data_IF_897905439581
#
_entry.id   IF_897905439581
#
_cell.length_a   1.000
_cell.length_b   1.000
_cell.length_c   1.000
_cell.angle_alpha   90.00
_cell.angle_beta   90.00
_cell.angle_gamma   90.00
#
_symmetry.space_group_name_H-M   'P 1'
#
loop_
_entity.id
_entity.type
_entity.pdbx_description
1 polymer ?
#
# COMPACT_ATOMS: atom_id res chain seq x y z
N UNK A 1 -12.61 6.00 16.99
CA UNK A 1 -14.12 5.66 16.18
C UNK A 1 -15.29 5.97 17.05
N UNK A 2 -16.65 6.51 16.40
CA UNK A 2 -17.53 6.37 17.38
C UNK A 2 -18.44 4.83 17.55
N UNK A 3 -19.01 4.32 18.89
CA UNK A 3 -19.30 2.80 19.00
C UNK A 3 -20.29 2.73 18.03
N UNK A 4 -21.20 3.27 17.57
CA UNK A 4 -21.91 3.14 16.32
C UNK A 4 -21.55 2.21 15.14
N UNK A 5 -20.31 3.34 14.59
CA UNK A 5 -19.27 2.53 13.75
C UNK A 5 -19.09 1.56 13.57
N UNK A 6 -18.37 1.27 14.97
CA UNK A 6 -17.97 0.10 15.28
C UNK A 6 -18.96 -1.50 15.18
N UNK A 7 -19.80 -0.97 15.85
CA UNK A 7 -21.10 -2.20 15.91
C UNK A 7 -21.19 -2.45 14.26
N UNK A 8 -21.51 -1.18 13.08
CA UNK A 8 -21.70 -1.03 12.02
C UNK A 8 -20.75 -1.94 10.98
N UNK A 9 -19.64 -1.67 11.59
CA UNK A 9 -18.60 -2.67 10.60
C UNK A 9 -18.62 -3.65 10.78
N UNK A 10 -18.69 -4.03 12.18
CA UNK A 10 -18.38 -5.92 12.95
C UNK A 10 -19.51 -6.28 12.48
N UNK A 11 -21.22 -5.74 12.33
CA UNK A 11 -22.17 -6.75 12.33
C UNK A 11 -22.25 -7.13 10.28
N UNK A 12 -21.38 -5.88 9.88
CA UNK A 12 -21.13 -5.89 8.15
C UNK A 12 -20.76 -7.20 7.83
N UNK A 13 -19.06 -7.04 8.71
CA UNK A 13 -18.25 -8.11 8.11
C UNK A 13 -19.06 -9.72 8.82
N UNK A 14 -19.63 -9.67 9.24
CA UNK A 14 -20.23 -11.34 10.30
C UNK A 14 -21.30 -11.22 9.16
N UNK A 15 -22.32 -10.43 8.98
CA UNK A 15 -23.54 -10.42 8.32
C UNK A 15 -22.98 -11.10 6.56
N UNK A 16 -22.02 -11.01 6.20
CA UNK A 16 -21.14 -10.80 5.25
C UNK A 16 -20.40 -12.50 5.39
N UNK A 17 -20.13 -13.45 6.30
CA UNK A 17 -19.37 -14.49 6.58
C UNK A 17 -20.67 -15.03 6.89
N UNK A 18 -21.85 -14.98 7.24
CA UNK A 18 -22.46 -15.97 7.67
C UNK A 18 -23.61 -16.40 6.14
N UNK A 19 -23.66 -15.27 5.18
CA UNK A 19 -23.74 -15.45 3.95
C UNK A 19 -23.17 -16.30 3.75
N UNK A 20 -22.50 -16.27 3.73
CA UNK A 20 -20.55 -17.70 2.82
C UNK A 20 -20.88 -19.04 3.68
N UNK A 21 -21.08 -18.66 5.12
CA UNK A 21 -21.49 -20.26 5.74
C UNK A 21 -22.48 -21.12 5.39
N UNK A 22 -23.99 -20.04 4.82
CA UNK A 22 -25.13 -20.82 4.82
C UNK A 22 -24.97 -20.86 3.04
N UNK A 23 -23.84 -20.68 2.12
CA UNK A 23 -23.86 -20.89 0.59
C UNK A 23 -24.53 -19.84 0.06
N UNK A 24 -25.14 -18.73 0.38
CA UNK A 24 -25.44 -17.60 -0.36
C UNK A 24 -25.01 -16.55 -0.48
N UNK A 25 -23.04 -16.60 -0.67
CA UNK A 25 -22.74 -15.53 -0.73
C UNK A 25 -22.65 -15.18 -2.80
N UNK A 26 -23.20 -14.48 -3.06
CA UNK A 26 -22.88 -14.55 -4.31
C UNK A 26 -21.68 -14.12 -5.19
N UNK A 27 -21.30 -14.94 -6.49
CA UNK A 27 -20.48 -15.04 -7.38
C UNK A 27 -21.28 -14.77 -8.59
N UNK A 28 -20.20 -14.24 -9.99
CA UNK A 28 -20.52 -14.20 -11.03
C UNK A 28 -21.78 -14.66 -12.02
N UNK A 29 -21.58 -16.25 -11.50
CA UNK A 29 -22.55 -17.65 -12.21
C UNK A 29 -22.88 -18.51 -11.10
N UNK A 30 -22.95 -17.53 -10.11
CA UNK A 30 -24.34 -18.39 -8.65
C UNK A 30 -23.51 -18.12 -7.77
N UNK A 31 -23.38 -19.50 -6.67
CA UNK A 31 -22.60 -18.80 -5.32
C UNK A 31 -21.55 -19.62 -4.96
N UNK A 32 -20.72 -18.61 -3.67
CA UNK A 32 -19.61 -20.02 -3.63
C UNK A 32 -19.69 -20.60 -2.47
N UNK A 33 -18.70 -21.43 -2.89
CA UNK A 33 -18.65 -23.36 -1.92
C UNK A 33 -19.34 -22.65 -0.63
N UNK A 34 -19.81 -23.75 0.22
CA UNK A 34 -19.76 -23.19 1.48
C UNK A 34 -18.48 -23.38 2.28
N UNK A 35 -18.53 -22.39 3.56
CA UNK A 35 -17.39 -22.36 4.57
C UNK A 35 -17.76 -23.04 5.71
N UNK A 36 -16.44 -24.31 6.07
CA UNK A 36 -16.95 -25.05 7.53
C UNK A 36 -15.69 -24.29 8.04
N UNK A 37 -15.83 -24.12 9.71
CA UNK A 37 -14.95 -23.80 10.70
C UNK A 37 -14.49 -22.23 10.24
N UNK A 38 -15.79 -21.22 9.89
CA UNK A 38 -15.82 -19.55 9.44
C UNK A 38 -16.20 -18.94 10.81
N UNK A 39 -14.90 -18.03 11.76
CA UNK A 39 -15.28 -17.49 12.85
C UNK A 39 -15.96 -16.29 13.08
N UNK A 40 -17.15 -16.23 13.64
CA UNK A 40 -17.19 -14.95 13.87
C UNK A 40 -16.04 -13.72 14.54
N UNK A 41 -16.53 -13.06 13.87
CA UNK A 41 -15.40 -11.69 14.09
C UNK A 41 -15.64 -10.87 15.61
N UNK A 42 -14.84 -11.01 16.49
CA UNK A 42 -15.06 -9.87 17.30
C UNK A 42 -14.29 -8.32 17.38
N UNK A 43 -14.56 -6.91 18.00
CA UNK A 43 -13.87 -6.16 17.94
C UNK A 43 -12.73 -5.82 18.55
N UNK A 44 -11.33 -5.50 18.43
CA UNK A 44 -10.12 -5.21 18.78
C UNK A 44 -10.06 -3.40 18.89
N UNK A 45 -9.66 -2.72 19.77
CA UNK A 45 -9.44 -1.80 20.03
C UNK A 45 -8.13 -1.61 19.51
N UNK A 46 -7.17 -2.32 20.25
CA UNK A 46 -5.79 -2.06 19.32
C UNK A 46 -5.91 -2.02 18.06
N UNK A 47 -6.43 -2.99 17.43
CA UNK A 47 -6.55 -3.01 15.47
C UNK A 47 -7.08 -1.56 15.78
N UNK A 48 -8.20 -1.31 15.89
CA UNK A 48 -8.65 -0.22 16.00
C UNK A 48 -7.76 1.39 16.04
N UNK A 49 -6.69 1.26 16.86
CA UNK A 49 -5.49 1.83 17.52
C UNK A 49 -5.12 2.40 16.20
N UNK A 50 -4.44 1.29 15.87
CA UNK A 50 -3.23 0.99 14.69
C UNK A 50 -3.67 1.30 13.06
N UNK A 51 -5.17 1.21 13.05
CA UNK A 51 -6.17 1.13 11.32
C UNK A 51 -6.39 3.05 11.62
N UNK A 52 -6.81 3.40 12.94
CA UNK A 52 -6.83 4.83 13.35
C UNK A 52 -5.83 5.63 13.00
N UNK A 53 -4.69 5.42 13.57
CA UNK A 53 -3.38 6.20 13.10
C UNK A 53 -2.45 6.15 11.94
N UNK A 54 -3.00 5.14 10.97
CA UNK A 54 -2.87 4.72 9.72
C UNK A 54 -3.87 5.87 8.68
N UNK A 55 -5.41 6.00 9.13
CA UNK A 55 -6.29 6.09 8.51
C UNK A 55 -6.43 7.59 8.64
N UNK A 56 -5.58 8.69 9.88
CA UNK A 56 -5.51 10.12 10.27
C UNK A 56 -4.35 10.20 9.23
N UNK A 57 -3.32 9.69 8.35
CA UNK A 57 -1.93 9.88 7.27
C UNK A 57 -3.03 10.38 6.45
N UNK A 58 -4.08 10.09 5.74
CA UNK A 58 -4.91 10.25 4.92
C UNK A 58 -3.99 10.13 3.51
N UNK A 59 -3.34 9.32 3.45
CA UNK A 59 -2.25 8.52 2.31
C UNK A 59 -2.98 7.34 2.21
N UNK A 60 -3.22 7.29 0.61
CA UNK A 60 -4.47 5.97 0.19
C UNK A 60 -3.16 4.75 -0.02
N UNK A 61 -2.67 4.58 0.92
CA UNK A 61 -1.19 2.83 0.59
C UNK A 61 -1.59 1.90 2.17
N UNK A 62 -0.72 0.76 1.82
CA UNK A 62 -1.32 -0.33 2.77
C UNK A 62 0.23 0.37 3.79
N UNK A 63 -0.47 -0.02 5.37
CA UNK A 63 0.86 0.49 6.25
C UNK A 63 1.53 -0.91 6.27
N UNK A 64 2.69 -0.45 6.61
CA UNK A 64 4.11 -1.74 7.36
C UNK A 64 3.10 -2.73 7.88
N UNK A 65 3.81 -4.30 7.43
CA UNK A 65 3.26 -5.50 8.30
C UNK A 65 3.58 -5.41 9.63
N UNK A 66 4.85 -4.69 10.10
CA UNK A 66 5.16 -4.14 11.53
C UNK A 66 4.31 -3.34 12.08
N UNK A 67 3.96 -1.86 11.67
CA UNK A 67 3.09 -1.06 12.11
C UNK A 67 1.55 -2.01 12.34
N UNK A 68 1.73 -2.51 11.80
CA UNK A 68 0.11 -3.62 12.00
C UNK A 68 0.19 -5.10 13.00
N UNK A 69 1.75 -5.37 13.72
CA UNK A 69 1.61 -6.24 14.16
C UNK A 69 1.21 -7.37 13.40
N UNK A 70 1.77 -7.86 11.79
CA UNK A 70 1.87 -8.40 10.84
C UNK A 70 0.07 -8.61 10.49
N UNK A 71 -1.07 -7.72 11.43
CA UNK A 71 -2.11 -8.11 10.90
C UNK A 71 -2.59 -8.06 9.67
N UNK A 72 -3.68 -8.34 8.60
CA UNK A 72 -4.33 -8.25 7.39
C UNK A 72 -4.52 -6.57 7.73
N UNK A 73 -4.99 -6.53 5.95
CA UNK A 73 -5.13 -4.93 5.97
C UNK A 73 -5.73 -4.72 4.63
N UNK A 74 -7.39 -3.85 4.81
CA UNK A 74 -7.90 -3.76 3.90
C UNK A 74 -8.12 -2.05 4.09
N UNK A 75 -7.89 -1.48 2.66
CA UNK A 75 -8.44 0.19 2.62
C UNK A 75 -9.41 0.40 1.66
N UNK A 76 -9.96 1.65 2.03
CA UNK A 76 -11.46 1.81 1.20
C UNK A 76 -11.08 3.33 1.23
N UNK A 77 -11.80 4.20 -0.06
CA UNK A 77 -12.12 5.42 0.00
C UNK A 77 -13.24 5.74 -0.87
N UNK A 78 -14.05 6.62 -0.06
CA UNK A 78 -15.32 7.08 -0.89
C UNK A 78 -14.50 8.38 -1.65
N UNK A 79 -15.19 9.35 -2.58
CA UNK A 79 -14.96 10.48 -3.29
C UNK A 79 -16.17 11.35 -3.50
N UNK A 80 -15.83 12.40 -3.33
CA UNK A 80 -17.39 13.23 -3.85
C UNK A 80 -16.75 15.06 -3.66
N UNK A 81 -17.77 15.64 -4.32
CA UNK A 81 -17.28 16.78 -4.74
C UNK A 81 -18.35 17.64 -3.62
N UNK A 82 -18.98 17.25 -2.73
CA UNK A 82 -19.42 18.09 -1.65
C UNK A 82 -19.15 17.09 -0.57
N UNK A 83 -19.17 18.01 0.96
CA UNK A 83 -19.08 17.48 2.08
C UNK A 83 -19.56 15.99 2.20
N UNK A 84 -18.97 14.89 2.89
CA UNK A 84 -18.91 13.57 3.15
C UNK A 84 -18.78 13.36 4.39
N UNK A 85 -20.52 13.12 5.41
CA UNK A 85 -19.84 12.90 6.62
C UNK A 85 -20.07 11.53 7.30
N UNK A 86 -18.94 11.41 7.68
CA UNK A 86 -18.63 10.03 8.47
C UNK A 86 -19.80 9.67 8.93
N UNK A 87 -20.20 8.57 8.47
CA UNK A 87 -21.55 8.14 9.28
C UNK A 87 -21.27 6.31 9.19
N UNK A 88 -22.32 5.69 9.15
CA UNK A 88 -22.85 4.01 9.31
C UNK A 88 -22.50 3.52 7.89
N UNK A 89 -23.33 4.61 6.83
CA UNK A 89 -23.13 4.32 5.56
C UNK A 89 -21.39 4.44 4.42
N UNK A 90 -20.99 5.05 5.50
CA UNK A 90 -19.10 4.84 5.16
C UNK A 90 -18.63 3.47 5.66
N UNK A 91 -19.11 2.85 6.93
CA UNK A 91 -19.02 1.46 7.03
C UNK A 91 -19.24 0.29 6.34
N UNK A 92 -20.21 0.81 6.06
CA UNK A 92 -21.02 -0.47 4.92
C UNK A 92 -20.51 -0.33 3.81
N UNK A 93 -20.28 1.29 3.49
CA UNK A 93 -19.85 1.18 2.17
C UNK A 93 -18.22 0.55 1.76
N UNK A 94 -17.76 0.36 2.77
CA UNK A 94 -16.26 0.10 2.53
C UNK A 94 -16.32 -1.37 2.63
N UNK A 95 -17.30 -1.79 3.66
CA UNK A 95 -17.21 -3.39 3.75
C UNK A 95 -18.56 -3.85 2.30
N UNK A 96 -18.95 -3.54 2.09
CA UNK A 96 -20.01 -3.65 0.61
C UNK A 96 -18.97 -3.61 -0.48
N UNK A 97 -17.91 -3.00 -0.63
CA UNK A 97 -17.00 -2.51 -1.40
C UNK A 97 -15.70 -3.75 -1.96
N UNK A 98 -15.54 -4.30 -0.80
CA UNK A 98 -14.42 -5.44 -0.26
C UNK A 98 -15.16 -6.66 -0.24
N UNK A 99 -16.05 -6.73 0.03
CA UNK A 99 -17.18 -8.12 -0.61
C UNK A 99 -18.02 -8.54 -1.73
N UNK A 100 -17.89 -7.10 -2.42
CA UNK A 100 -18.60 -7.34 -3.68
C UNK A 100 -17.55 -7.71 -4.76
N UNK A 101 -15.93 -7.81 -4.47
CA UNK A 101 -14.74 -8.39 -5.45
C UNK A 101 -15.15 -9.52 -5.51
N UNK A 102 -16.01 -10.40 -4.41
CA UNK A 102 -16.83 -11.35 -4.65
C UNK A 102 -17.56 -11.84 -6.03
N UNK A 103 -18.61 -11.10 -5.99
CA UNK A 103 -19.59 -10.79 -6.99
C UNK A 103 -19.33 -10.13 -8.36
N UNK A 104 -18.43 -9.55 -8.25
CA UNK A 104 -17.74 -8.61 -9.49
C UNK A 104 -16.71 -9.17 -10.39
N UNK A 105 -15.95 -10.28 -9.95
CA UNK A 105 -14.67 -10.99 -10.10
C UNK A 105 -14.98 -12.29 -9.92
N UNK A 106 -15.41 -12.98 -9.32
CA UNK A 106 -15.80 -14.58 -9.26
C UNK A 106 -14.47 -15.02 -8.70
N UNK A 107 -14.04 -16.38 -8.54
CA UNK A 107 -13.13 -17.20 -7.78
C UNK A 107 -12.15 -17.66 -8.60
N UNK A 108 -10.96 -17.22 -8.66
CA UNK A 108 -9.58 -17.41 -9.73
C UNK A 108 -9.58 -18.69 -9.99
N UNK A 109 -9.58 -19.25 -9.08
CA UNK A 109 -9.23 -20.92 -8.85
C UNK A 109 -10.14 -21.87 -8.06
N UNK A 110 -10.94 -22.78 -8.83
CA UNK A 110 -11.69 -24.16 -7.63
C UNK A 110 -11.55 -24.38 -7.13
N UNK A 111 -9.64 -24.50 -6.11
CA UNK A 111 -9.02 -25.07 -4.86
C UNK A 111 -9.77 -23.46 -4.05
N UNK A 112 -10.00 -22.34 -4.19
CA UNK A 112 -10.29 -21.04 -3.13
C UNK A 112 -9.05 -20.82 -2.06
N UNK A 113 -7.56 -20.90 -3.15
CA UNK A 113 -6.20 -20.49 -2.85
C UNK A 113 -5.53 -19.18 -3.05
N UNK A 114 -5.27 -18.01 -2.36
CA UNK A 114 -4.83 -17.09 -2.67
C UNK A 114 -4.11 -17.48 -3.40
N UNK A 115 -3.99 -16.74 -4.69
CA UNK A 115 -2.59 -17.05 -5.43
C UNK A 115 -1.47 -16.13 -5.41
N UNK A 116 -1.95 -14.71 -4.49
CA UNK A 116 -1.04 -13.47 -4.12
C UNK A 116 -1.01 -13.03 -5.67
N UNK A 117 -1.68 -13.05 -6.66
CA UNK A 117 -1.51 -12.50 -7.96
C UNK A 117 -2.48 -10.91 -7.89
N UNK A 118 -2.26 -10.50 -8.52
CA UNK A 118 -2.89 -9.07 -8.87
C UNK A 118 -4.06 -9.05 -8.89
N UNK A 119 -5.09 -10.01 -8.62
CA UNK A 119 -6.45 -9.99 -9.10
C UNK A 119 -7.00 -9.18 -7.72
N UNK A 120 -7.94 -8.14 -8.17
CA UNK A 120 -8.69 -6.98 -7.28
C UNK A 120 -9.23 -8.29 -6.51
N UNK A 121 -8.75 -9.07 -5.61
CA UNK A 121 -10.22 -10.18 -4.37
C UNK A 121 -9.68 -9.95 -3.18
N UNK A 122 -8.09 -8.92 -2.88
CA UNK A 122 -7.61 -9.51 -1.95
C UNK A 122 -8.16 -9.12 -0.48
N UNK A 123 -9.32 -7.98 -0.88
CA UNK A 123 -10.30 -7.66 -0.12
C UNK A 123 -11.23 -8.55 0.61
N UNK A 124 -11.82 -8.75 -0.33
CA UNK A 124 -13.52 -10.26 -0.31
C UNK A 124 -11.92 -11.58 0.68
N UNK A 125 -11.21 -12.29 0.36
CA UNK A 125 -10.37 -12.95 0.43
C UNK A 125 -9.91 -13.11 1.82
N UNK A 126 -9.83 -11.37 2.12
CA UNK A 126 -9.13 -11.14 3.96
C UNK A 126 -10.64 -10.65 4.70
N UNK A 127 -11.76 -10.58 4.21
CA UNK A 127 -13.37 -10.75 4.97
C UNK A 127 -13.75 -12.27 4.94
N UNK A 128 -13.40 -13.30 3.93
CA UNK A 128 -13.71 -14.46 3.70
C UNK A 128 -13.07 -15.38 4.53
N UNK A 129 -11.36 -15.10 5.13
CA UNK A 129 -10.37 -15.50 5.73
C UNK A 129 -11.00 -16.04 6.93
N UNK A 130 -11.07 -18.02 6.90
CA UNK A 130 -11.54 -19.32 7.90
C UNK A 130 -11.15 -18.61 9.34
N UNK A 131 -9.54 -18.69 9.86
CA UNK A 131 -9.47 -18.16 10.92
C UNK A 131 -8.91 -17.04 11.61
N UNK A 132 -9.62 -15.91 10.62
CA UNK A 132 -9.56 -14.50 11.21
C UNK A 132 -10.42 -14.41 12.29
N UNK A 133 -10.06 -14.05 13.41
CA UNK A 133 -11.20 -14.01 14.72
C UNK A 133 -11.72 -12.29 14.97
N UNK A 134 -10.63 -11.34 14.74
CA UNK A 134 -11.01 -9.97 15.30
C UNK A 134 -10.34 -9.10 14.19
N UNK A 135 -11.12 -7.89 14.00
CA UNK A 135 -11.34 -6.92 13.14
C UNK A 135 -11.23 -5.64 14.19
N UNK A 136 -10.55 -4.22 13.69
CA UNK A 136 -10.32 -2.92 14.42
C UNK A 136 -10.37 -2.24 13.00
N UNK A 137 -10.77 -1.06 13.12
CA UNK A 137 -10.86 -0.14 11.50
C UNK A 137 -10.88 1.33 12.14
N UNK A 138 -10.25 2.00 11.48
CA UNK A 138 -9.82 3.89 11.31
C UNK A 138 -10.94 4.18 10.72
N UNK A 139 -11.24 5.67 10.64
CA UNK A 139 -11.70 5.97 9.68
C UNK A 139 -11.84 7.41 9.75
N UNK A 140 -11.03 8.39 8.92
CA UNK A 140 -10.70 9.82 8.68
C UNK A 140 -11.35 10.18 7.33
N UNK A 141 -11.74 11.62 7.52
CA UNK A 141 -12.17 12.59 6.48
C UNK A 141 -10.70 13.25 5.93
N UNK A 142 -10.32 12.82 4.80
CA UNK A 142 -9.35 12.84 4.14
C UNK A 142 -9.53 14.13 3.23
N UNK A 143 -9.37 15.23 3.21
CA UNK A 143 -10.11 16.44 2.48
C UNK A 143 -8.68 16.74 1.66
N UNK A 144 -7.64 16.32 1.86
CA UNK A 144 -6.01 16.80 1.35
C UNK A 144 -5.29 15.21 0.60
N UNK A 145 -6.10 14.66 0.57
CA UNK A 145 -5.47 12.64 0.18
C UNK A 145 -5.45 13.51 -1.37
N UNK A 146 -4.25 12.94 -1.60
CA UNK A 146 -4.28 13.71 -3.37
C UNK A 146 -5.15 12.84 -4.57
N UNK A 147 -6.29 13.03 -4.48
CA UNK A 147 -7.16 11.72 -5.41
C UNK A 147 -7.56 12.84 -6.57
N UNK A 148 -7.39 14.00 -6.61
CA UNK A 148 -8.34 15.05 -7.43
C UNK A 148 -9.61 15.29 -6.58
N UNK A 149 -10.22 14.75 -5.57
CA UNK A 149 -11.53 15.34 -4.80
C UNK A 149 -10.99 15.79 -3.48
N UNK A 150 -12.53 16.67 -3.62
CA UNK A 150 -12.32 17.64 -2.32
C UNK A 150 -12.96 17.34 -1.50
N UNK A 151 -13.41 16.21 -0.99
CA UNK A 151 -14.27 15.34 -0.27
C UNK A 151 -13.65 13.69 -0.23
N UNK A 152 -13.23 13.30 0.83
CA UNK A 152 -12.69 11.81 0.78
C UNK A 152 -12.91 10.92 2.16
N UNK A 153 -13.76 10.28 2.35
CA UNK A 153 -13.70 9.23 3.45
C UNK A 153 -12.72 8.06 3.56
N UNK A 154 -11.87 8.07 4.26
CA UNK A 154 -11.02 6.89 4.54
C UNK A 154 -10.99 5.44 5.47
N UNK A 155 -11.41 4.48 4.90
CA UNK A 155 -11.84 3.45 6.53
C UNK A 155 -10.51 2.24 5.90
N UNK A 156 -10.08 2.67 6.68
CA UNK A 156 -8.73 1.13 7.09
C UNK A 156 -9.38 0.19 7.87
N UNK A 157 -9.16 -1.29 7.39
CA UNK A 157 -9.22 -2.12 8.70
C UNK A 157 -8.53 -3.06 8.92
N UNK A 158 -7.28 -3.51 10.10
CA UNK A 158 -6.88 -4.55 10.70
C UNK A 158 -7.33 -5.49 10.63
N UNK A 159 -6.85 -6.89 10.77
CA UNK A 159 -7.44 -8.22 10.96
C UNK A 159 -6.54 -8.96 11.12
N UNK A 160 -6.64 -9.80 12.74
CA UNK A 160 -6.17 -10.76 13.54
C UNK A 160 -6.41 -11.78 13.08
N UNK A 161 -4.88 -12.79 12.90
CA UNK A 161 -4.82 -13.79 12.22
C UNK A 161 -5.40 -13.49 10.76
N UNK A 162 -3.89 -12.87 10.22
CA UNK A 162 -3.94 -12.16 9.25
C UNK A 162 -4.71 -13.21 7.79
N UNK A 163 -4.97 -13.08 7.10
CA UNK A 163 -5.28 -13.79 5.59
C UNK A 163 -4.36 -13.61 4.65
N UNK A 164 -4.91 -14.10 3.40
CA UNK A 164 -4.22 -14.02 1.91
C UNK A 164 -2.63 -14.43 2.29
N UNK A 165 -2.66 -15.82 3.06
CA UNK A 165 -1.08 -16.72 2.79
C UNK A 165 -0.92 -17.17 1.38
N UNK A 166 -0.20 -16.89 0.46
CA UNK A 166 -0.23 -17.39 -0.72
C UNK A 166 -0.17 -19.03 -0.86
N UNK A 167 -0.92 -19.24 -1.43
CA UNK A 167 -1.15 -20.70 -1.67
C UNK A 167 -1.84 -21.65 -1.21
N UNK A 168 -2.40 -20.51 0.43
CA UNK A 168 -3.26 -20.98 1.66
C UNK A 168 -4.37 -21.03 1.08
N UNK A 169 -5.38 -21.60 1.13
CA UNK A 169 -6.72 -22.28 1.07
C UNK A 169 -7.48 -20.73 2.20
N UNK A 170 -8.58 -19.80 1.22
CA UNK A 170 -9.21 -18.87 2.05
C UNK A 170 -9.77 -19.18 2.99
N UNK A 171 -10.95 -20.81 2.69
CA UNK A 171 -11.54 -21.25 3.96
C UNK A 171 -11.64 -23.16 3.37
N UNK A 172 -11.89 -24.02 4.74
CA UNK A 172 -12.40 -25.14 3.84
C UNK A 172 -13.60 -25.36 3.60
N UNK A 173 -13.75 -26.33 2.16
CA UNK A 173 -15.18 -25.98 1.92
C UNK A 173 -15.99 -27.56 2.79
N UNK A 174 -17.28 -26.71 3.16
CA UNK A 174 -18.29 -27.20 3.94
C UNK A 174 -19.39 -27.24 4.65
N UNK A 175 -20.35 -27.36 5.23
CA UNK A 175 -21.00 -26.46 5.87
C UNK A 175 -20.99 -25.44 6.85
N UNK A 176 -21.33 -24.38 6.86
CA UNK A 176 -21.82 -23.38 8.19
C UNK A 176 -21.86 -24.98 9.83
N UNK A 177 -21.48 -24.23 10.90
CA UNK A 177 -21.39 -24.98 12.07
C UNK A 177 -22.80 -25.41 12.70
N UNK A 178 -23.03 -26.99 12.47
CA UNK A 178 -24.79 -26.99 13.56
C UNK A 178 -24.55 -27.02 14.61
N UNK A 179 -23.41 -27.36 15.03
CA UNK A 179 -23.03 -27.94 16.46
C UNK A 179 -21.69 -27.23 17.04
N UNK A 180 -21.04 -27.22 18.26
CA UNK A 180 -19.72 -26.76 18.73
C UNK A 180 -18.68 -27.64 18.78
N UNK A 181 -19.22 -28.98 18.19
CA UNK A 181 -17.74 -29.97 17.21
C UNK A 181 -17.32 -29.88 16.00
N UNK A 182 -18.44 -29.46 15.23
CA UNK A 182 -17.97 -28.77 13.82
C UNK A 182 -16.93 -27.30 13.73
N UNK A 183 -16.80 -26.68 15.15
CA UNK A 183 -15.68 -25.59 15.06
C UNK A 183 -14.01 -26.17 15.48
N UNK A 184 -13.94 -26.44 14.41
CA UNK A 184 -12.41 -27.33 14.59
C UNK A 184 -10.86 -26.44 15.09
N UNK A 185 -11.01 -25.36 14.26
CA UNK A 185 -10.01 -24.48 14.29
C UNK A 185 -9.15 -24.41 15.67
N UNK A 186 -10.08 -24.18 16.55
CA UNK A 186 -9.63 -23.43 18.17
C UNK A 186 -10.59 -24.34 18.81
N UNK A 187 -9.31 -24.95 19.74
CA UNK A 187 -10.15 -25.67 21.34
C UNK A 187 -11.09 -25.36 22.07
N UNK A 188 -11.97 -25.02 22.34
CA UNK A 188 -13.00 -24.97 23.23
C UNK A 188 -14.00 -24.07 22.47
N UNK A 189 -13.95 -24.15 20.85
CA UNK A 189 -14.73 -23.16 20.02
C UNK A 189 -16.68 -23.53 20.22
N UNK A 190 -17.61 -22.11 20.23
CA UNK A 190 -18.47 -23.22 20.17
C UNK A 190 -19.28 -22.56 18.60
N UNK A 191 -20.58 -23.33 18.11
CA UNK A 191 -21.48 -22.40 17.27
C UNK A 191 -22.46 -21.97 17.54
N UNK A 192 -22.65 -20.78 16.03
CA UNK A 192 -23.64 -19.92 16.41
C UNK A 192 -25.12 -20.55 15.10
N UNK A 193 -25.06 -21.50 16.15
CA UNK A 193 -26.12 -22.22 15.25
C UNK A 193 -26.77 -21.10 13.53
N UNK A 194 -27.70 -20.19 14.60
CA UNK A 194 -28.24 -19.28 13.05
C UNK A 194 -27.32 -18.54 12.19
N UNK A 195 -26.54 -18.64 12.51
CA UNK A 195 -25.49 -17.67 11.37
C UNK A 195 -24.34 -18.90 10.68
N UNK A 196 -24.14 -20.16 11.09
CA UNK A 196 -23.25 -20.87 11.02
C UNK A 196 -22.10 -20.86 11.02
N UNK A 197 -21.81 -19.75 11.79
CA UNK A 197 -20.28 -19.40 12.07
C UNK A 197 -19.63 -19.85 13.94
N UNK A 198 -18.78 -20.07 13.75
CA UNK A 198 -17.85 -20.69 15.08
C UNK A 198 -17.63 -19.64 15.54
N UNK A 199 -17.25 -19.87 17.12
CA UNK A 199 -17.20 -18.71 18.20
C UNK A 199 -16.13 -18.83 18.85
N UNK A 200 -14.52 -18.08 19.04
CA UNK A 200 -13.35 -18.37 19.62
C UNK A 200 -13.80 -18.43 21.06
N UNK A 201 -13.30 -19.37 21.75
CA UNK A 201 -13.28 -19.35 23.24
C UNK A 201 -12.67 -17.83 23.97
N UNK A 202 -13.10 -17.53 24.87
CA UNK A 202 -12.04 -15.87 25.55
C UNK A 202 -12.57 -15.35 24.41
N UNK A 203 -13.37 -15.14 23.73
CA UNK A 203 -13.63 -13.86 22.88
C UNK A 203 -15.21 -13.23 23.22
N UNK A 204 -15.70 -14.68 24.06
CA UNK A 204 -17.29 -14.09 24.19
C UNK A 204 -17.44 -13.31 25.75
N UNK A 205 -17.14 -12.36 25.88
CA UNK A 205 -17.35 -11.16 26.86
C UNK A 205 -18.71 -10.57 26.44
N UNK A 206 -19.63 -10.64 26.69
CA UNK A 206 -20.56 -9.99 26.49
C UNK A 206 -21.01 -8.36 26.29
N UNK A 207 -20.93 -7.85 25.08
CA UNK A 207 -21.93 -6.61 25.01
C UNK A 207 -21.23 -5.34 25.86
N UNK A 208 -19.99 -5.12 26.16
CA UNK A 208 -19.45 -3.95 26.94
C UNK A 208 -18.47 -3.57 25.80
N UNK A 209 -18.49 -1.90 25.71
CA UNK A 209 -17.54 -1.49 24.69
C UNK A 209 -16.45 -1.46 25.68
N UNK A 210 -15.14 -2.06 25.02
CA UNK A 210 -13.65 -1.79 26.05
C UNK A 210 -13.76 -0.70 26.38
N UNK A 211 -13.29 0.07 27.51
CA UNK A 211 -13.06 1.34 27.40
C UNK A 211 -11.99 1.58 26.84
N UNK A 212 -12.24 2.76 25.78
CA UNK A 212 -10.68 3.19 25.38
C UNK A 212 -9.67 3.50 26.15
N UNK A 213 -8.51 2.36 26.06
CA UNK A 213 -7.07 3.29 26.36
C UNK A 213 -6.84 4.64 26.39
N UNK A 214 -7.33 5.20 27.64
CA UNK A 214 -6.45 6.57 26.79
C UNK A 214 -5.53 6.71 26.59
N UNK A 215 -4.78 7.72 25.86
CA UNK A 215 -4.27 7.87 25.23
C UNK A 215 -2.82 8.02 25.53
N UNK A 216 -1.68 7.32 25.48
CA UNK A 216 -0.57 7.25 26.17
C UNK A 216 -0.25 8.67 25.74
N UNK A 217 0.40 9.87 26.16
CA UNK A 217 1.00 10.62 26.13
C UNK A 217 2.09 10.41 25.17
N UNK A 218 2.12 11.61 23.92
CA UNK A 218 3.16 10.83 23.08
C UNK A 218 4.31 10.87 23.88
N UNK A 219 5.65 10.06 23.61
CA UNK A 219 7.16 10.45 23.95
C UNK A 219 7.06 11.59 24.05
N UNK A 220 7.76 12.19 25.08
CA UNK A 220 8.09 13.42 24.86
C UNK A 220 9.82 13.41 24.31
N UNK A 221 9.82 14.16 23.62
CA UNK A 221 11.27 13.87 23.10
C UNK A 221 12.31 13.95 24.08
N UNK A 222 13.19 12.35 23.68
CA UNK A 222 14.40 12.60 24.82
C UNK A 222 15.37 13.73 24.68
N UNK A 223 14.86 14.59 25.68
CA UNK A 223 16.32 15.71 25.06
C UNK A 223 17.40 15.01 26.72
N UNK A 224 18.05 14.26 25.79
CA UNK A 224 19.67 13.96 26.10
C UNK A 224 20.27 13.48 25.12
N UNK A 225 20.99 14.50 23.78
CA UNK A 225 22.31 14.88 23.34
C UNK A 225 22.31 16.30 23.08
N UNK A 226 23.88 16.54 23.89
CA UNK A 226 23.89 17.82 24.08
C UNK A 226 25.06 18.11 22.40
N UNK A 227 24.39 18.93 22.14
CA UNK A 227 25.14 20.15 21.35
C UNK A 227 24.83 21.27 21.24
N UNK A 228 25.40 22.61 21.60
CA UNK A 228 24.48 24.02 21.53
C UNK A 228 24.46 24.38 20.33
N UNK A 229 22.86 25.10 20.51
CA UNK A 229 22.25 25.56 18.99
C UNK A 229 23.11 26.32 18.91
N UNK A 230 23.51 26.66 17.25
CA UNK A 230 24.19 27.86 16.69
C UNK A 230 22.87 28.81 16.63
N UNK A 231 22.89 30.02 16.70
CA UNK A 231 22.16 31.04 16.92
C UNK A 231 21.48 31.62 15.78
N UNK A 232 21.58 31.36 14.78
CA UNK A 232 20.60 31.41 13.30
C UNK A 232 20.49 30.10 12.10
N UNK A 233 19.83 29.08 12.19
CA UNK A 233 19.93 28.33 11.29
C UNK A 233 18.48 28.70 10.33
N UNK A 234 18.85 29.00 8.85
CA UNK A 234 17.86 28.99 7.60
C UNK A 234 16.71 28.09 7.72
N UNK A 235 15.53 28.75 7.50
CA UNK A 235 14.34 27.39 7.21
C UNK A 235 14.64 26.92 5.97
N UNK A 236 15.31 25.75 5.96
CA UNK A 236 14.96 24.31 4.79
C UNK A 236 15.13 23.37 5.38
N UNK A 237 13.82 22.64 5.85
CA UNK A 237 13.79 21.24 6.28
C UNK A 237 15.00 20.19 6.21
N UNK A 238 15.69 19.82 6.54
CA UNK A 238 16.79 18.65 7.25
C UNK A 238 15.63 17.49 7.51
N UNK A 239 15.87 16.62 6.36
CA UNK A 239 15.20 15.43 6.26
C UNK A 239 16.45 14.74 7.51
N UNK A 240 15.90 14.05 8.43
CA UNK A 240 16.62 13.67 9.61
C UNK A 240 16.91 11.97 8.43
N UNK A 241 17.90 11.72 8.17
CA UNK A 241 17.97 10.00 7.58
C UNK A 241 19.51 9.87 8.49
N UNK A 242 20.47 8.66 9.36
CA UNK A 242 21.19 8.15 9.40
C UNK A 242 21.94 7.76 8.07
N UNK A 243 21.80 7.31 7.22
CA UNK A 243 22.53 6.86 5.78
C UNK A 243 22.28 8.17 4.46
N UNK A 244 21.23 8.63 4.27
CA UNK A 244 20.71 9.77 3.56
C UNK A 244 20.99 10.85 3.29
N UNK A 245 22.17 11.56 3.16
CA UNK A 245 23.05 12.73 3.54
C UNK A 245 22.17 13.59 2.14
N UNK A 246 22.57 15.13 2.43
CA UNK A 246 22.06 16.25 1.66
C UNK A 246 22.87 15.71 -0.12
N UNK A 247 23.95 15.48 0.12
CA UNK A 247 24.77 15.07 -1.44
C UNK A 247 24.21 13.38 -2.12
N UNK A 248 23.82 12.96 -1.08
CA UNK A 248 23.18 11.69 -1.98
C UNK A 248 21.72 11.90 -2.43
N UNK A 249 20.96 12.99 -1.70
CA UNK A 249 19.78 13.61 -1.92
C UNK A 249 19.74 14.77 -3.49
N UNK A 250 20.53 15.28 -3.50
CA UNK A 250 20.87 15.83 -4.48
C UNK A 250 21.50 15.07 -5.82
N UNK A 251 22.15 13.50 -5.51
CA UNK A 251 22.26 13.07 -6.37
C UNK A 251 21.47 12.18 -7.18
N UNK A 252 20.26 11.70 -5.79
CA UNK A 252 19.01 10.80 -6.28
C UNK A 252 18.29 11.99 -7.92
N UNK A 253 18.26 13.46 -7.34
CA UNK A 253 17.21 14.23 -7.67
C UNK A 253 17.72 14.40 -8.98
N UNK A 254 19.34 14.60 -9.15
CA UNK A 254 19.89 14.94 -10.34
C UNK A 254 19.70 13.92 -11.27
N UNK A 255 20.26 12.84 -10.92
CA UNK A 255 19.58 11.82 -11.67
C UNK A 255 18.42 11.57 -12.18
N UNK A 256 17.30 11.05 -11.66
CA UNK A 256 16.11 10.92 -11.97
C UNK A 256 15.84 12.20 -12.86
N UNK A 257 16.11 13.95 -12.39
CA UNK A 257 15.48 15.04 -13.62
C UNK A 257 16.11 14.82 -14.84
N UNK A 258 17.49 14.48 -14.54
CA UNK A 258 18.48 14.56 -15.66
C UNK A 258 17.82 13.18 -16.77
N UNK A 259 17.52 11.94 -16.31
CA UNK A 259 16.68 11.29 -16.83
C UNK A 259 15.32 11.33 -18.24
N UNK A 260 14.61 11.70 -17.16
CA UNK A 260 13.48 12.18 -17.58
C UNK A 260 13.69 13.56 -18.70
N UNK A 261 14.29 14.48 -18.22
CA UNK A 261 14.86 15.44 -19.29
C UNK A 261 15.38 14.68 -20.55
N UNK A 262 16.26 13.90 -20.52
CA UNK A 262 16.86 13.40 -21.84
C UNK A 262 15.18 12.48 -22.12
N UNK A 263 15.01 11.93 -21.77
CA UNK A 263 12.93 11.09 -22.17
C UNK A 263 12.40 12.46 -22.81
N UNK A 264 12.09 13.61 -22.10
CA UNK A 264 11.17 14.10 -22.80
C UNK A 264 12.12 14.94 -23.78
N UNK A 265 13.16 14.98 -24.06
CA UNK A 265 13.78 15.78 -25.14
C UNK A 265 14.43 14.95 -26.39
N UNK A 266 13.82 13.26 -26.12
CA UNK A 266 14.00 12.43 -27.50
C UNK A 266 15.41 12.31 -27.11
N UNK A 267 16.30 12.14 -26.49
CA UNK A 267 17.48 11.89 -26.30
C UNK A 267 17.64 10.24 -25.56
N UNK A 268 17.30 9.65 -25.39
CA UNK A 268 16.92 8.56 -25.08
C UNK A 268 16.41 7.35 -26.43
N UNK A 269 17.73 6.85 -26.69
CA UNK A 269 17.55 5.70 -28.07
C UNK A 269 16.07 4.96 -28.35
N UNK A 270 15.55 5.13 -29.30
CA UNK A 270 14.48 4.33 -29.50
C UNK A 270 13.51 4.67 -29.01
N UNK A 271 13.35 5.64 -28.53
CA UNK A 271 12.20 6.11 -27.06
C UNK A 271 11.81 7.34 -27.72
N UNK A 272 10.16 7.28 -28.30
CA UNK A 272 9.30 8.68 -28.19
C UNK A 272 9.58 9.92 -27.18
N UNK A 273 10.13 11.05 -27.43
CA UNK A 273 9.99 12.07 -26.77
C UNK A 273 8.93 12.55 -25.69
N UNK A 274 8.53 12.69 -24.66
CA UNK A 274 7.84 12.60 -23.89
C UNK A 274 6.84 13.77 -23.56
N UNK A 275 5.30 14.78 -23.19
CA UNK A 275 5.06 15.90 -24.08
C UNK A 275 4.83 16.07 -22.16
N UNK A 276 4.17 15.10 -20.86
CA UNK A 276 3.85 15.46 -19.83
C UNK A 276 5.44 15.07 -18.57
N UNK A 277 6.23 15.21 -18.97
CA UNK A 277 7.11 14.83 -17.95
C UNK A 277 7.52 15.96 -17.00
N UNK A 278 7.11 15.77 -15.79
CA UNK A 278 7.29 16.50 -14.49
C UNK A 278 8.68 16.42 -14.11
N UNK A 279 9.40 17.68 -13.27
CA UNK A 279 10.41 17.20 -12.46
C UNK A 279 10.41 17.27 -11.38
N UNK A 280 10.84 16.15 -10.74
CA UNK A 280 10.72 15.54 -9.16
C UNK A 280 11.60 16.53 -8.01
N UNK A 281 10.56 17.05 -7.09
CA UNK A 281 11.19 17.56 -5.62
C UNK A 281 11.37 16.75 -4.49
N UNK A 282 12.81 16.30 -4.36
CA UNK A 282 12.75 15.85 -3.00
C UNK A 282 11.86 15.70 -2.11
N UNK A 283 11.39 15.06 -1.36
CA UNK A 283 10.20 14.87 -0.05
C UNK A 283 10.81 13.55 1.41
N UNK A 284 11.06 14.61 2.07
CA UNK A 284 11.79 13.92 3.68
C UNK A 284 10.48 12.89 4.00
N UNK A 285 8.94 13.10 3.93
CA UNK A 285 8.47 11.95 4.68
C UNK A 285 8.51 10.46 3.18
N UNK A 286 8.30 10.50 1.90
CA UNK A 286 8.75 10.04 1.17
C UNK A 286 10.22 9.18 1.47
N UNK A 287 10.72 9.56 1.65
CA UNK A 287 12.94 9.37 2.03
C UNK A 287 12.42 8.47 3.29
N UNK A 288 11.70 9.12 4.19
CA UNK A 288 11.42 8.22 5.73
C UNK A 288 10.39 6.94 5.43
N UNK A 289 9.52 7.17 4.54
CA UNK A 289 8.79 5.86 4.20
C UNK A 289 9.70 4.96 3.33
N UNK A 290 10.67 5.14 2.89
CA UNK A 290 11.72 4.54 1.56
C UNK A 290 12.46 3.68 2.60
N UNK A 291 12.96 4.44 3.94
CA UNK A 291 14.31 3.55 4.54
C UNK A 291 13.17 3.19 5.51
N UNK A 292 12.23 3.10 5.89
CA UNK A 292 11.36 2.25 6.35
C UNK A 292 11.06 0.85 5.79
N UNK A 293 11.20 1.23 4.62
CA UNK A 293 11.17 -0.36 3.88
C UNK A 293 12.29 -0.80 3.01
N UNK A 294 13.71 -0.33 3.22
CA UNK A 294 14.46 -0.87 3.09
C UNK A 294 15.11 -1.64 4.44
N UNK A 295 15.06 -1.41 5.53
CA UNK A 295 15.42 -1.70 6.99
C UNK A 295 14.91 -2.86 7.02
N UNK A 296 13.56 -3.18 6.82
CA UNK A 296 12.72 -4.55 6.32
C UNK A 296 13.56 -5.63 5.78
N UNK A 297 14.32 -5.65 5.13
CA UNK A 297 15.11 -6.51 3.99
C UNK A 297 14.07 -7.42 3.77
N UNK A 298 13.15 -7.32 3.59
CA UNK A 298 11.71 -7.88 2.68
C UNK A 298 11.91 -7.48 2.00
N UNK A 299 12.21 -8.72 0.58
CA UNK A 299 12.21 -8.53 -0.99
C UNK A 299 11.34 -8.84 -1.36
N UNK A 300 10.36 -9.52 -0.33
CA UNK A 300 9.05 -10.32 -1.05
C UNK A 300 7.61 -9.62 -1.04
N UNK A 301 7.76 -8.99 -0.01
CA UNK A 301 6.55 -7.61 0.66
C UNK A 301 6.67 -6.90 0.27
N UNK A 302 7.95 -6.17 -0.71
CA UNK A 302 8.04 -5.10 -0.43
C UNK A 302 7.01 -4.38 -2.39
N UNK A 303 6.52 -3.56 -2.45
CA UNK A 303 6.17 -3.30 -2.96
C UNK A 303 6.95 -2.99 -5.09
N UNK A 304 6.34 -3.78 -5.71
CA UNK A 304 6.86 -4.51 -6.80
C UNK A 304 6.92 -2.98 -7.77
N UNK A 305 8.64 -3.00 -8.19
CA UNK A 305 8.83 -1.75 -9.07
C UNK A 305 9.60 -0.71 -8.66
N UNK A 306 9.85 -0.38 -7.10
CA UNK A 306 9.84 0.74 -6.10
C UNK A 306 11.64 0.11 -5.22
N UNK A 307 12.05 -1.10 -5.52
CA UNK A 307 12.91 -1.63 -4.71
C UNK A 307 13.94 -2.14 -6.07
N UNK A 308 15.51 -2.18 -5.01
CA UNK A 308 16.48 -3.08 -5.65
C UNK A 308 17.26 -3.75 -4.24
N UNK A 309 17.67 -4.75 -4.88
CA UNK A 309 18.41 -5.57 -3.81
C UNK A 309 19.78 -6.19 -4.13
N UNK A 310 20.82 -6.15 -3.62
CA UNK A 310 22.07 -7.40 -3.71
C UNK A 310 22.62 -8.29 -2.69
N UNK A 311 22.44 -9.39 -3.07
CA UNK A 311 23.00 -9.97 -1.92
C UNK A 311 24.25 -11.08 -2.15
N UNK A 312 24.64 -10.97 -3.34
CA UNK A 312 26.06 -11.31 -4.21
C UNK A 312 27.37 -10.82 -3.16
N UNK A 313 28.40 -11.73 -3.52
CA UNK A 313 29.45 -11.87 -3.01
C UNK A 313 30.07 -9.96 -3.26
N UNK A 314 29.60 -9.72 -4.52
CA UNK A 314 29.86 -8.44 -5.49
C UNK A 314 29.18 -6.77 -4.82
N UNK A 315 28.36 -7.14 -3.72
CA UNK A 315 27.90 -5.91 -3.54
C UNK A 315 27.77 -4.81 -3.35
N UNK A 316 27.23 -3.91 -3.48
CA UNK A 316 28.02 -2.60 -3.38
C UNK A 316 28.36 -2.38 -1.82
N UNK A 317 29.19 -1.24 -1.22
CA UNK A 317 30.05 -1.87 0.02
C UNK A 317 29.57 0.10 0.41
N UNK A 318 28.79 0.29 -0.34
CA UNK A 318 28.52 2.28 -0.01
C UNK A 318 27.41 1.93 -0.31
N UNK A 319 26.04 3.03 0.37
CA UNK A 319 25.58 3.80 0.66
C UNK A 319 25.04 4.51 -1.02
N UNK A 320 26.52 5.27 -1.38
CA UNK A 320 26.38 5.90 -2.50
C UNK A 320 26.24 5.01 -3.80
N UNK A 321 27.52 3.93 -3.68
CA UNK A 321 27.53 2.63 -4.62
C UNK A 321 25.92 2.03 -5.01
N UNK A 322 25.49 1.75 -3.40
CA UNK A 322 24.23 1.21 -3.52
C UNK A 322 22.90 2.06 -4.53
N UNK A 323 22.28 2.99 -4.07
CA UNK A 323 21.97 4.12 -5.42
C UNK A 323 22.19 4.07 -6.12
N UNK A 324 23.84 4.69 -6.72
CA UNK A 324 24.00 4.73 -8.00
C UNK A 324 23.62 3.50 -9.09
N UNK A 325 24.07 2.35 -8.24
CA UNK A 325 24.12 0.54 -9.04
C UNK A 325 22.14 0.96 -9.17
N UNK A 326 21.28 0.73 -8.22
CA UNK A 326 19.88 0.43 -8.16
C UNK A 326 19.25 1.74 -9.17
N UNK A 327 19.59 2.79 -8.99
CA UNK A 327 18.84 3.75 -10.10
C UNK A 327 19.76 3.66 -11.60
N UNK A 328 20.92 3.21 -11.90
CA UNK A 328 21.40 3.15 -13.06
C UNK A 328 20.67 1.84 -14.02
N UNK A 329 20.66 0.46 -12.76
CA UNK A 329 19.61 -0.73 -13.11
C UNK A 329 18.23 -0.60 -13.22
N UNK A 330 17.56 0.56 -12.61
CA UNK A 330 16.39 0.60 -13.19
C UNK A 330 15.80 1.47 -14.48
N UNK A 331 16.80 2.61 -14.31
CA UNK A 331 16.79 3.06 -16.27
C UNK A 331 17.05 2.19 -16.96
N UNK A 332 17.97 1.18 -17.06
CA UNK A 332 18.67 0.21 -17.49
C UNK A 332 16.94 -0.58 -18.30
N UNK A 333 16.34 -0.84 -17.69
CA UNK A 333 14.88 -1.09 -18.13
C UNK A 333 14.00 -0.13 -19.43
N UNK A 334 14.07 1.21 -18.95
CA UNK A 334 13.89 1.86 -20.38
C UNK A 334 14.61 1.66 -21.16
N UNK A 335 15.97 1.66 -21.32
CA UNK A 335 17.00 1.55 -22.55
C UNK A 335 16.87 0.11 -23.07
N UNK A 336 16.22 -0.88 -22.56
CA UNK A 336 16.49 -1.74 -23.32
C UNK A 336 15.57 -2.59 -23.68
N UNK A 337 14.34 -1.98 -23.21
CA UNK A 337 12.66 -3.01 -23.82
C UNK A 337 12.44 -1.49 -24.40
N UNK A 338 11.17 -2.28 -25.72
CA UNK A 338 10.34 -1.45 -26.20
C UNK A 338 9.31 -1.30 -25.31
N UNK A 339 8.77 -0.13 -25.52
CA UNK A 339 7.49 0.24 -24.25
C UNK A 339 6.54 0.54 -25.53
N UNK A 340 6.25 0.06 -26.65
CA UNK A 340 5.09 -0.42 -27.54
C UNK A 340 4.66 1.14 -27.93
N UNK A 341 3.30 0.96 -27.51
CA UNK A 341 2.28 2.18 -27.58
C UNK A 341 2.63 2.80 -26.40
N UNK A 342 3.41 2.74 -25.11
CA UNK A 342 4.02 3.55 -23.91
C UNK A 342 2.83 3.46 -23.12
N UNK A 343 1.58 2.31 -23.70
CA UNK A 343 0.78 1.59 -21.92
C UNK A 343 1.49 0.81 -21.24
N UNK A 344 1.32 1.32 -19.49
CA UNK A 344 1.39 0.28 -18.67
C UNK A 344 0.59 -0.88 -18.61
N UNK A 345 0.50 -2.35 -18.54
CA UNK A 345 -0.05 -3.31 -18.61
C UNK A 345 0.64 -4.63 -17.91
N UNK A 346 -0.16 -5.60 -17.55
CA UNK A 346 0.04 -6.72 -17.16
C UNK A 346 1.11 -7.43 -17.63
N UNK A 347 1.93 -7.59 -19.28
CA UNK A 347 2.32 -8.17 -20.03
C UNK A 347 3.64 -7.31 -19.54
N UNK A 348 3.74 -5.88 -18.94
CA UNK A 348 5.10 -5.23 -18.91
C UNK A 348 6.00 -5.95 -18.08
N UNK A 349 7.29 -6.44 -18.65
CA UNK A 349 8.18 -6.87 -18.40
C UNK A 349 8.44 -6.69 -17.05
N UNK A 350 9.33 -7.37 -16.18
CA UNK A 350 9.90 -7.28 -15.00
C UNK A 350 11.03 -5.83 -14.77
N UNK A 351 11.85 -6.27 -15.73
CA UNK A 351 12.86 -4.60 -15.87
C UNK A 351 11.78 -3.45 -16.49
N UNK A 352 11.31 -3.78 -16.59
CA UNK A 352 10.73 -2.54 -17.04
C UNK A 352 9.54 -1.75 -15.72
N UNK A 353 9.45 -2.82 -14.47
CA UNK A 353 8.26 -2.52 -13.39
C UNK A 353 9.02 -0.96 -12.96
N UNK A 354 10.66 -0.83 -12.98
CA UNK A 354 10.72 0.45 -12.08
C UNK A 354 11.07 1.36 -13.06
N UNK A 355 11.50 0.89 -14.41
CA UNK A 355 11.82 1.93 -15.30
C UNK A 355 10.80 2.85 -15.48
N UNK A 356 9.62 1.74 -15.33
CA UNK A 356 8.34 2.76 -15.79
C UNK A 356 8.34 3.88 -14.77
N UNK A 357 8.27 3.90 -13.42
CA UNK A 357 7.79 4.69 -12.26
C UNK A 357 9.10 5.54 -12.39
N UNK A 358 10.56 5.76 -12.57
CA UNK A 358 11.20 6.62 -13.00
C UNK A 358 10.74 7.74 -14.28
N UNK A 359 10.32 6.94 -15.33
CA UNK A 359 9.83 7.48 -16.56
C UNK A 359 8.20 8.26 -16.33
N UNK A 360 7.79 8.13 -15.28
CA UNK A 360 6.19 8.63 -15.14
C UNK A 360 6.10 9.73 -15.21
N UNK A 361 5.06 9.76 -16.39
CA UNK A 361 5.15 11.45 -16.71
C UNK A 361 4.43 12.71 -15.60
N UNK A 362 3.41 11.97 -14.78
CA UNK A 362 2.80 12.86 -13.93
C UNK A 362 3.55 12.96 -12.35
N UNK A 363 4.81 11.90 -12.48
CA UNK A 363 5.31 11.73 -10.61
C UNK A 363 6.19 13.28 -10.72
N UNK A 364 5.70 13.91 -9.44
CA UNK A 364 6.12 14.73 -8.87
C UNK A 364 7.26 15.34 -7.41
N UNK A 365 7.82 14.09 -7.12
CA UNK A 365 8.27 13.63 -5.91
C UNK A 365 8.72 12.78 -5.78
N UNK A 366 10.09 12.53 -5.16
CA UNK A 366 10.52 11.24 -4.90
C UNK A 366 11.71 11.89 -3.89
N UNK A 367 11.54 10.41 -2.94
CA UNK A 367 12.33 9.91 -1.95
C UNK A 367 12.91 8.82 -1.62
N UNK A 368 14.42 8.35 -1.43
CA UNK A 368 14.69 7.12 -1.31
C UNK A 368 15.51 6.92 -0.18
N UNK A 369 15.76 5.68 0.36
CA UNK A 369 16.09 4.81 1.70
C UNK A 369 17.28 3.96 1.22
N UNK A 370 17.61 3.55 2.50
CA UNK A 370 18.80 2.26 2.14
C UNK A 370 19.31 1.63 3.06
N UNK A 371 19.39 0.10 2.57
CA UNK A 371 19.76 -0.83 3.99
C UNK A 371 20.86 -0.98 3.56
N UNK A 372 22.07 -1.06 4.45
CA UNK A 372 23.52 -2.08 3.76
C UNK A 372 23.74 -3.09 4.67
N UNK A 373 22.73 -3.46 5.69
CA UNK A 373 23.42 -4.56 6.52
C UNK A 373 22.00 -5.26 6.50
N UNK A 374 21.37 -5.95 5.55
CA UNK A 374 20.44 -6.57 5.47
C UNK A 374 20.58 -7.98 5.58
N UNK A 375 19.58 -8.87 5.81
CA UNK A 375 19.79 -10.57 5.82
C UNK A 375 18.91 -10.89 5.23
N UNK A 376 19.17 -10.97 3.98
CA UNK A 376 17.45 -11.62 2.93
C UNK A 376 17.41 -12.92 3.29
N UNK A 377 16.32 -13.48 3.10
CA UNK A 377 16.24 -14.79 2.97
C UNK A 377 15.28 -14.52 1.31
N UNK A 378 16.36 -15.63 0.46
CA UNK A 378 16.03 -16.01 -1.05
C UNK A 378 16.23 -17.94 -0.58
N UNK A 379 15.12 -18.08 -1.44
CA UNK A 379 15.67 -19.98 -1.82
C UNK A 379 15.54 -20.72 -0.49
N UNK A 380 15.25 -20.52 0.57
CA UNK A 380 15.34 -20.79 2.03
C UNK A 380 16.84 -20.94 2.50
N UNK A 381 17.57 -19.72 2.26
CA UNK A 381 18.94 -19.41 3.31
C UNK A 381 18.63 -17.90 2.97
N UNK A 382 19.39 -17.44 4.22
CA UNK A 382 19.78 -16.06 4.27
C UNK A 382 20.72 -15.83 3.84
N UNK A 383 20.98 -14.42 3.45
CA UNK A 383 22.41 -13.85 2.43
C UNK A 383 22.58 -12.75 3.34
N UNK A 384 23.61 -11.99 3.34
CA UNK A 384 24.28 -10.51 3.87
C UNK A 384 23.69 -10.07 2.36
N UNK A 385 22.78 -9.27 2.34
CA UNK A 385 22.54 -8.03 1.17
C UNK A 385 22.77 -6.62 1.21
N UNK A 386 21.96 -5.97 0.53
CA UNK A 386 22.10 -3.94 0.24
C UNK A 386 20.52 -4.11 -0.14
N UNK A 387 19.98 -3.56 0.68
CA UNK A 387 18.39 -2.88 0.02
C UNK A 387 18.41 -1.57 -0.18
N UNK A 388 17.52 -0.89 -1.80
CA UNK A 388 17.58 0.33 -2.04
C UNK A 388 16.27 0.42 -2.32
N UNK A 389 15.20 1.35 -1.54
CA UNK A 389 14.13 1.30 -2.31
C UNK A 389 13.74 2.91 -2.52
N UNK A 390 12.98 3.27 -3.79
CA UNK A 390 12.59 4.70 -3.56
C UNK A 390 11.07 4.88 -3.27
N UNK A 391 10.30 6.02 -3.29
CA UNK A 391 9.12 6.26 -3.51
C UNK A 391 8.39 7.55 -3.99
N UNK A 392 7.68 7.34 -4.38
CA UNK A 392 7.12 8.77 -5.42
C UNK A 392 6.16 9.24 -4.99
N UNK A 393 5.75 10.20 -4.92
CA UNK A 393 4.13 10.95 -4.83
C UNK A 393 3.18 10.82 -6.88
N UNK A 394 2.42 10.88 -6.66
CA UNK A 394 1.49 10.28 -7.95
C UNK A 394 2.50 9.35 -8.39
N UNK A 395 1.14 8.32 -7.59
CA UNK A 395 1.15 6.84 -8.21
C UNK A 395 1.29 6.61 -9.52
N UNK A 396 3.13 5.70 -9.78
CA UNK A 396 2.67 5.48 -11.44
C UNK A 396 2.63 4.31 -11.54
N UNK A 397 2.65 3.78 -12.71
CA UNK A 397 2.41 2.25 -13.01
C UNK A 397 0.79 1.75 -13.55
N UNK A 398 0.42 2.99 -13.22
CA UNK A 398 -1.29 2.57 -13.08
C UNK A 398 -1.72 1.72 -14.48
N UNK A 399 -2.09 0.41 -14.10
CA UNK A 399 -2.50 -0.22 -15.16
C UNK A 399 -3.60 0.48 -16.06
N UNK A 400 -3.40 -0.25 -17.98
CA UNK A 400 -3.96 0.79 -18.97
C UNK A 400 -4.06 2.46 -19.15
N UNK A 401 -3.10 3.25 -18.10
CA UNK A 401 -2.61 4.37 -18.41
C UNK A 401 -1.49 4.15 -18.99
N UNK A 402 -1.02 5.65 -19.55
CA UNK A 402 0.34 5.57 -20.45
C UNK A 402 1.50 6.29 -19.14
N UNK A 403 3.08 5.52 -19.37
CA UNK A 403 3.68 6.26 -18.80
C UNK A 403 4.25 7.23 -18.72
N UNK A 404 4.21 7.73 -20.04
CA UNK A 404 3.95 9.34 -20.24
C UNK A 404 3.04 9.72 -21.62
N UNK A 405 2.80 10.91 -21.78
CA UNK A 405 1.84 11.34 -22.96
C UNK A 405 3.39 11.70 -24.10
N UNK A 406 2.99 11.03 -25.01
CA UNK A 406 3.88 11.30 -26.37
C UNK A 406 3.78 12.46 -27.08
N UNK A 407 5.10 13.59 -27.18
CA UNK A 407 4.60 14.47 -27.87
C UNK A 407 6.07 15.55 -27.65
N UNK A 408 6.11 16.93 -27.90
CA UNK A 408 7.32 17.58 -27.87
C UNK A 408 7.32 17.69 -26.27
N UNK A 409 8.51 17.97 -25.97
CA UNK A 409 9.13 18.64 -24.81
C UNK A 409 8.19 20.18 -24.59
N UNK A 410 8.29 20.43 -23.28
CA UNK A 410 7.36 21.92 -22.95
C UNK A 410 8.53 22.91 -23.33
N UNK A 411 8.33 24.23 -23.79
CA UNK A 411 8.78 24.91 -24.59
C UNK A 411 8.11 26.38 -23.85
N UNK A 412 7.03 26.51 -23.25
CA UNK A 412 6.06 27.21 -22.56
C UNK A 412 5.32 27.21 -21.63
N UNK A 413 4.89 27.70 -20.53
CA UNK A 413 3.98 27.47 -19.04
C UNK A 413 3.07 26.41 -20.00
N UNK A 414 2.53 26.89 -21.35
CA UNK A 414 1.35 26.92 -21.38
C UNK A 414 0.94 24.66 -22.16
N UNK A 415 2.15 24.67 -22.50
CA UNK A 415 2.19 23.39 -22.79
C UNK A 415 2.52 22.29 -21.17
N UNK A 416 2.71 22.83 -19.91
CA UNK A 416 2.67 21.78 -18.73
C UNK A 416 0.80 22.26 -18.50
N UNK A 417 0.27 20.54 -18.92
CA UNK A 417 -1.27 20.91 -19.15
C UNK A 417 -2.03 19.81 -17.82
N UNK A 418 -0.41 19.37 -16.81
CA UNK A 418 -1.13 17.75 -16.28
C UNK A 418 -1.79 18.85 -14.61
N UNK A 419 -0.83 19.64 -14.06
CA UNK A 419 -1.70 20.25 -13.12
C UNK A 419 -1.62 21.66 -13.31
N UNK A 420 -2.47 22.09 -12.86
CA UNK A 420 -2.77 23.22 -13.15
C UNK A 420 -1.90 24.52 -12.39
N UNK A 421 -1.56 25.51 -13.45
CA UNK A 421 0.04 26.41 -12.80
C UNK A 421 0.86 26.23 -12.97
N UNK A 422 0.77 24.55 -13.65
CA UNK A 422 2.48 24.57 -14.32
C UNK A 422 3.47 25.35 -14.50
N UNK A 423 4.21 25.50 -14.40
CA UNK A 423 5.51 25.81 -15.50
C UNK A 423 6.40 24.58 -16.16
N UNK A 424 6.95 25.33 -17.47
CA UNK A 424 7.91 24.87 -17.69
C UNK A 424 9.87 25.28 -17.62
N UNK A 425 10.29 24.11 -17.36
CA UNK A 425 11.83 24.18 -16.82
C UNK A 425 12.63 24.46 -18.37
N UNK A 426 12.24 25.62 -19.02
CA UNK A 426 12.63 25.24 -20.76
C UNK A 426 13.93 24.76 -21.10
N UNK A 427 15.01 24.86 -20.19
CA UNK A 427 16.08 24.57 -20.71
C UNK A 427 16.03 22.91 -19.71
N UNK A 428 15.56 22.26 -19.25
CA UNK A 428 15.27 21.34 -19.31
C UNK A 428 14.27 20.46 -20.00
N UNK A 429 13.18 21.08 -20.62
CA UNK A 429 12.26 20.29 -21.25
C UNK A 429 11.06 19.36 -20.85
N UNK A 430 11.54 20.09 -19.62
CA UNK A 430 10.16 19.31 -18.74
C UNK A 430 10.01 20.18 -17.63
N UNK A 431 8.12 19.42 -17.01
CA UNK A 431 7.54 20.41 -16.93
C UNK A 431 7.82 20.47 -14.97
N UNK A 432 7.23 21.64 -14.15
CA UNK A 432 7.04 21.85 -12.79
C UNK A 432 6.01 21.99 -12.50
N UNK A 433 5.74 20.84 -11.28
CA UNK A 433 4.26 21.04 -10.70
C UNK A 433 4.56 22.48 -9.81
N UNK A 434 3.24 22.81 -9.53
CA UNK A 434 2.86 24.00 -8.52
C UNK A 434 4.49 23.74 -7.22
#
# INVERSE_FOLDING_TARGET
MKPEYRATILKSHNDYRATLAQGIAETPNGYARRAKNLYKLTYDCNLESKAQEWASRCVYEHSPNHWRNDAGENLWTSFATYPLPINGESMTGATKYWWGELKKYGIIDSSYKYSGAMYPIGHWTQMAWSNTTRVGCGVADCPWMNSGWQYNIYVVCHYSEAGNYRGHQIYEFGDGCRRDSDCTLFSGSKCETQTGLCLKPGQITEGRPQPRPQPTEAPKPNTKLTQKPNPNPRPEETCVSRVMTPQLRGYVLKTHNGLRSDLANGRVANKRSGKNIYKLKYDCDLEARAQEWADRCDIDSAPKGNMYYDASGTKPKTAAEALKTALKNWWQGIEKNDLGDNTFTSNTPAGLLAASQMAWGSTTKVGCGVAMDCNIYYQGRYYSGVVVVCQYSEKGNIFGQKIYEVGDPCKRNSDCTTFPGSKCAINQGICVAP
#
